data_IF_334567078522
#
_entry.id   IF_334567078522
#
_cell.length_a   1.000
_cell.length_b   1.000
_cell.length_c   1.000
_cell.angle_alpha   90.00
_cell.angle_beta   90.00
_cell.angle_gamma   90.00
#
_symmetry.space_group_name_H-M   'P 1'
#
loop_
_entity.id
_entity.type
_entity.pdbx_description
1 polymer ?
#
# COMPACT_ATOMS: atom_id res chain seq x y z
N UNK A 1 -29.73 -16.39 4.49
CA UNK A 1 -28.44 -17.90 4.42
C UNK A 1 -29.32 -18.63 3.26
N UNK A 2 -30.37 -19.64 3.84
CA UNK A 2 -31.29 -20.51 3.53
C UNK A 2 -31.78 -20.30 1.73
N UNK A 3 -32.80 -19.43 2.37
CA UNK A 3 -33.24 -18.63 0.85
C UNK A 3 -32.19 -18.62 -0.34
N UNK A 4 -31.18 -18.00 0.05
CA UNK A 4 -30.11 -17.70 -0.83
C UNK A 4 -29.19 -18.93 -1.68
N UNK A 5 -29.11 -19.81 -0.81
CA UNK A 5 -28.57 -20.90 -1.18
C UNK A 5 -29.50 -21.82 -2.23
N UNK A 6 -30.90 -22.06 -1.82
CA UNK A 6 -31.48 -23.14 -2.33
C UNK A 6 -32.32 -22.39 -3.34
N UNK A 7 -32.02 -21.00 -3.77
CA UNK A 7 -32.93 -20.19 -5.39
C UNK A 7 -32.39 -19.52 -6.20
N UNK A 8 -30.71 -19.36 -5.82
CA UNK A 8 -29.82 -18.29 -6.28
C UNK A 8 -28.33 -18.85 -6.64
N UNK A 9 -28.18 -20.13 -6.24
CA UNK A 9 -26.52 -20.96 -6.21
C UNK A 9 -26.60 -21.86 -7.36
N UNK A 10 -27.52 -22.30 -8.25
CA UNK A 10 -27.81 -23.10 -8.71
C UNK A 10 -27.11 -22.41 -10.28
N UNK A 11 -27.02 -23.10 -11.21
CA UNK A 11 -26.20 -22.28 -12.55
C UNK A 11 -26.99 -21.65 -13.32
N UNK A 12 -28.26 -22.36 -13.36
CA UNK A 12 -29.47 -20.99 -14.11
C UNK A 12 -30.42 -20.26 -13.52
N UNK A 13 -29.94 -20.24 -11.88
CA UNK A 13 -30.62 -18.82 -11.14
C UNK A 13 -29.87 -18.40 -10.38
N UNK A 14 -28.12 -18.40 -10.79
CA UNK A 14 -26.78 -17.83 -9.98
C UNK A 14 -27.18 -16.70 -10.55
N UNK A 15 -27.47 -15.01 -9.25
CA UNK A 15 -27.77 -14.00 -9.14
C UNK A 15 -26.08 -13.35 -8.58
N UNK A 16 -25.70 -12.77 -9.72
CA UNK A 16 -24.31 -12.49 -9.24
C UNK A 16 -24.45 -11.39 -8.17
N UNK A 17 -25.20 -10.39 -8.38
CA UNK A 17 -25.74 -8.86 -7.68
C UNK A 17 -25.99 -9.36 -6.49
N UNK A 18 -26.77 -10.43 -6.39
CA UNK A 18 -27.54 -10.46 -5.00
C UNK A 18 -26.53 -10.94 -4.01
N UNK A 19 -25.40 -12.19 -4.59
CA UNK A 19 -24.24 -12.34 -3.63
C UNK A 19 -23.69 -11.51 -2.85
N UNK A 20 -23.51 -10.77 -4.38
CA UNK A 20 -22.49 -9.29 -3.51
C UNK A 20 -22.73 -8.61 -2.90
N UNK A 21 -23.83 -7.87 -2.98
CA UNK A 21 -24.94 -7.27 -1.61
C UNK A 21 -25.29 -7.67 -0.75
N UNK A 22 -25.14 -9.49 -0.59
CA UNK A 22 -25.35 -10.08 0.65
C UNK A 22 -24.57 -10.27 1.27
N UNK A 23 -22.37 -10.20 1.00
CA UNK A 23 -21.49 -10.30 1.44
C UNK A 23 -21.22 -8.66 2.23
N UNK A 24 -21.31 -8.03 1.28
CA UNK A 24 -21.21 -6.65 1.67
C UNK A 24 -22.24 -6.14 2.64
N UNK A 25 -23.15 -6.44 3.04
CA UNK A 25 -24.16 -6.30 3.75
C UNK A 25 -23.70 -6.84 5.21
N UNK A 26 -23.45 -8.46 5.13
CA UNK A 26 -22.76 -9.26 6.33
C UNK A 26 -21.97 -8.17 6.77
N UNK A 27 -20.68 -7.97 5.66
CA UNK A 27 -19.06 -6.93 6.27
C UNK A 27 -20.01 -5.95 7.02
N UNK A 28 -20.61 -5.51 6.29
CA UNK A 28 -20.79 -3.79 6.97
C UNK A 28 -21.24 -4.00 8.42
N UNK A 29 -22.44 -4.91 8.39
CA UNK A 29 -22.89 -5.62 9.99
C UNK A 29 -21.93 -5.45 10.30
N UNK A 30 -20.69 -6.51 10.29
CA UNK A 30 -20.09 -7.01 11.27
C UNK A 30 -19.08 -5.78 11.52
N UNK A 31 -18.49 -5.36 10.67
CA UNK A 31 -17.61 -3.94 10.95
C UNK A 31 -18.06 -2.69 11.72
N UNK A 32 -19.43 -3.03 11.64
CA UNK A 32 -20.16 -1.60 12.22
C UNK A 32 -19.92 -1.35 13.69
N UNK A 33 -18.95 -0.12 13.78
CA UNK A 33 -19.02 0.35 14.99
C UNK A 33 -19.58 0.22 16.33
N UNK A 34 -20.72 0.36 16.55
CA UNK A 34 -21.83 -0.48 17.53
C UNK A 34 -21.52 -1.80 18.02
N UNK A 35 -20.64 -2.43 16.87
CA UNK A 35 -20.35 -4.23 16.94
C UNK A 35 -18.88 -3.92 17.70
N UNK A 36 -18.21 -3.03 17.81
CA UNK A 36 -16.76 -3.20 17.75
C UNK A 36 -16.56 -3.09 19.32
N UNK A 37 -17.11 -4.24 20.00
CA UNK A 37 -16.50 -4.34 21.59
C UNK A 37 -15.57 -3.77 22.19
N UNK A 38 -14.48 -4.10 21.48
CA UNK A 38 -13.06 -3.69 21.80
C UNK A 38 -12.69 -1.98 22.43
N UNK A 39 -13.68 -1.16 21.49
CA UNK A 39 -13.97 0.29 21.76
C UNK A 39 -14.86 0.89 23.00
N UNK A 40 -15.80 -0.11 23.47
CA UNK A 40 -16.61 -0.03 24.76
C UNK A 40 -15.18 -0.04 26.04
N UNK A 41 -16.34 0.59 26.97
CA UNK A 41 -15.49 -0.05 28.60
C UNK A 41 -16.17 -1.00 28.57
N UNK A 42 -15.30 -1.56 29.88
CA UNK A 42 -15.01 -3.27 29.98
C UNK A 42 -16.90 -3.41 30.41
N UNK A 43 -17.71 -2.73 31.44
CA UNK A 43 -19.14 -2.57 31.60
C UNK A 43 -19.72 -2.96 30.65
N UNK A 44 -19.64 -2.22 29.57
CA UNK A 44 -20.44 -2.45 29.01
C UNK A 44 -20.37 -3.43 27.44
N UNK A 45 -19.16 -3.45 27.59
CA UNK A 45 -19.03 -5.08 26.95
C UNK A 45 -19.48 -6.39 27.67
N UNK A 46 -19.01 -6.49 28.99
CA UNK A 46 -19.78 -7.59 29.83
C UNK A 46 -21.23 -7.67 29.84
N UNK A 47 -22.25 -6.36 29.76
CA UNK A 47 -23.13 -6.38 29.46
C UNK A 47 -23.97 -6.72 28.62
N UNK A 48 -23.32 -6.52 27.33
CA UNK A 48 -23.41 -6.76 25.87
C UNK A 48 -23.21 -8.25 25.36
N UNK A 49 -22.49 -8.74 25.94
CA UNK A 49 -21.77 -9.79 25.86
C UNK A 49 -22.97 -11.17 26.63
N UNK A 50 -23.07 -10.83 28.32
CA UNK A 50 -23.96 -11.28 28.77
C UNK A 50 -25.55 -11.14 27.94
N UNK A 51 -25.98 -10.42 27.59
CA UNK A 51 -27.37 -10.37 26.99
C UNK A 51 -27.38 -11.24 25.29
N UNK A 52 -26.33 -10.76 24.65
CA UNK A 52 -26.77 -10.89 23.04
C UNK A 52 -25.46 -12.09 22.62
N UNK A 53 -24.67 -12.53 23.61
CA UNK A 53 -22.94 -12.56 22.97
C UNK A 53 -22.18 -11.56 21.63
N UNK A 54 -21.58 -12.59 21.30
CA UNK A 54 -20.73 -11.54 19.95
C UNK A 54 -21.74 -12.37 18.63
N UNK A 55 -22.10 -10.99 18.05
CA UNK A 55 -22.93 -11.36 17.34
C UNK A 55 -22.23 -11.44 15.81
N UNK A 56 -20.92 -10.79 16.07
CA UNK A 56 -19.76 -10.82 14.65
C UNK A 56 -19.76 -12.14 14.32
N UNK A 57 -19.55 -13.12 15.52
CA UNK A 57 -18.79 -14.32 15.51
C UNK A 57 -20.33 -15.33 14.66
N UNK A 58 -21.74 -15.47 15.06
CA UNK A 58 -22.27 -15.65 14.16
C UNK A 58 -22.49 -15.35 12.27
N UNK A 59 -22.40 -14.11 12.27
CA UNK A 59 -22.51 -13.56 10.91
C UNK A 59 -20.87 -13.92 10.01
N UNK A 60 -20.24 -13.94 11.10
CA UNK A 60 -18.83 -14.45 10.55
C UNK A 60 -18.86 -16.21 9.89
N UNK A 61 -19.16 -16.48 11.05
CA UNK A 61 -19.80 -18.10 10.34
C UNK A 61 -20.36 -18.20 9.13
N UNK A 62 -21.68 -17.18 8.84
CA UNK A 62 -22.21 -17.21 8.30
C UNK A 62 -21.51 -17.19 6.44
N UNK A 63 -20.68 -15.76 6.61
CA UNK A 63 -19.80 -15.31 5.67
C UNK A 63 -19.35 -16.54 5.04
N UNK A 64 -18.41 -17.79 6.11
CA UNK A 64 -17.36 -18.62 5.85
C UNK A 64 -18.33 -19.61 5.46
N UNK A 65 -19.61 -20.00 5.31
CA UNK A 65 -20.38 -21.10 4.73
C UNK A 65 -20.92 -20.67 3.78
N UNK A 66 -21.10 -19.47 3.14
CA UNK A 66 -21.65 -18.90 2.59
C UNK A 66 -20.29 -18.98 1.25
N UNK A 67 -19.62 -18.92 1.66
CA UNK A 67 -18.60 -18.42 0.83
C UNK A 67 -18.02 -19.60 0.35
N UNK A 68 -18.30 -20.67 0.86
CA UNK A 68 -17.97 -22.11 0.75
C UNK A 68 -18.39 -23.11 -0.38
N UNK A 69 -20.04 -22.51 0.13
CA UNK A 69 -21.56 -22.66 -0.70
C UNK A 69 -21.55 -22.18 -2.10
N UNK A 70 -20.76 -21.41 -2.84
CA UNK A 70 -20.48 -20.58 -3.47
C UNK A 70 -19.66 -21.98 -5.45
N UNK A 71 -19.05 -22.74 -4.69
CA UNK A 71 -18.94 -23.74 -5.70
C UNK A 71 -17.66 -23.13 -6.54
N UNK A 72 -18.28 -22.89 -7.63
CA UNK A 72 -17.35 -22.91 -8.83
C UNK A 72 -17.33 -21.31 -9.49
N UNK A 73 -18.53 -20.63 -8.55
CA UNK A 73 -18.58 -19.30 -8.78
C UNK A 73 -18.05 -18.07 -7.68
N UNK A 74 -17.14 -18.90 -7.15
CA UNK A 74 -16.56 -18.05 -6.06
C UNK A 74 -15.34 -17.10 -7.00
N UNK A 75 -14.87 -17.62 -8.20
CA UNK A 75 -13.79 -16.58 -8.96
C UNK A 75 -14.53 -15.52 -10.04
N UNK A 76 -16.31 -15.40 -9.97
CA UNK A 76 -16.47 -14.21 -10.08
C UNK A 76 -16.47 -12.66 -9.01
N UNK A 77 -16.16 -13.43 -7.50
CA UNK A 77 -15.71 -12.41 -6.63
C UNK A 77 -14.39 -12.15 -6.43
N UNK A 78 -13.44 -12.82 -7.04
CA UNK A 78 -11.89 -12.14 -7.07
C UNK A 78 -11.64 -11.45 -7.97
N UNK A 79 -11.01 -10.25 -7.97
CA UNK A 79 -10.63 -10.06 -6.51
C UNK A 79 -11.41 -8.89 -5.73
N UNK A 80 -12.87 -8.62 -6.14
CA UNK A 80 -13.61 -7.95 -5.49
C UNK A 80 -14.00 -7.84 -3.80
N UNK A 81 -14.03 -9.30 -3.53
CA UNK A 81 -14.59 -10.10 -2.17
C UNK A 81 -13.05 -10.19 -1.30
N UNK A 82 -11.82 -9.72 -1.63
CA UNK A 82 -10.93 -9.41 -1.16
C UNK A 82 -10.54 -8.94 0.28
N UNK A 83 -11.07 -7.49 -0.70
CA UNK A 83 -10.90 -6.40 0.82
C UNK A 83 -12.25 -6.54 1.32
N UNK A 84 -13.70 -6.62 1.14
CA UNK A 84 -14.40 -6.67 2.98
C UNK A 84 -14.22 -8.25 3.35
N UNK A 85 -13.57 -9.28 2.84
CA UNK A 85 -13.08 -10.27 3.76
C UNK A 85 -12.02 -10.43 4.44
N UNK A 86 -10.94 -9.42 4.07
CA UNK A 86 -10.32 -8.64 4.75
C UNK A 86 -10.60 -7.72 6.15
N UNK A 87 -11.45 -6.73 5.89
CA UNK A 87 -12.27 -6.26 7.00
C UNK A 87 -13.09 -7.23 8.27
N UNK A 88 -13.46 -8.00 7.87
CA UNK A 88 -13.74 -9.20 8.54
C UNK A 88 -12.72 -10.00 9.36
N UNK A 89 -11.65 -10.23 9.01
CA UNK A 89 -10.54 -11.04 9.61
C UNK A 89 -10.17 -9.78 10.37
N UNK A 90 -9.69 -8.68 10.40
CA UNK A 90 -8.99 -7.46 11.14
C UNK A 90 -9.94 -7.37 12.08
N UNK A 91 -11.07 -7.86 12.33
CA UNK A 91 -11.76 -7.74 13.45
C UNK A 91 -11.25 -8.77 14.68
N UNK A 92 -10.90 -7.37 15.75
CA UNK A 92 -10.38 -8.17 17.11
C UNK A 92 -10.97 -9.34 17.97
N UNK A 93 -11.39 -10.03 17.23
CA UNK A 93 -12.00 -11.30 17.63
C UNK A 93 -11.38 -12.78 17.27
N UNK A 94 -10.25 -13.67 18.08
CA UNK A 94 -10.03 -14.79 17.68
C UNK A 94 -10.95 -15.87 16.87
N UNK A 95 -11.57 -16.29 17.80
CA UNK A 95 -12.27 -17.77 16.79
C UNK A 95 -13.07 -17.29 15.14
N UNK A 96 -13.50 -15.66 15.49
CA UNK A 96 -14.01 -15.05 13.82
C UNK A 96 -12.80 -15.11 12.50
N UNK A 97 -11.75 -14.61 13.70
CA UNK A 97 -10.01 -14.67 12.77
C UNK A 97 -9.98 -16.29 12.16
N UNK A 98 -10.04 -17.20 13.05
CA UNK A 98 -9.56 -18.21 13.06
C UNK A 98 -10.34 -18.86 11.77
N UNK A 99 -11.85 -18.91 11.87
CA UNK A 99 -12.70 -18.79 10.30
C UNK A 99 -12.48 -18.25 9.62
N UNK A 100 -12.66 -17.31 9.38
CA UNK A 100 -12.34 -16.42 8.01
C UNK A 100 -10.75 -16.43 7.41
N UNK A 101 -9.75 -16.51 7.94
CA UNK A 101 -8.63 -16.52 7.74
C UNK A 101 -8.53 -17.45 6.77
N UNK A 102 -9.02 -18.66 6.55
CA UNK A 102 -8.68 -19.63 5.67
C UNK A 102 -9.16 -19.56 4.35
N UNK A 103 -10.36 -18.52 4.35
CA UNK A 103 -11.25 -18.57 3.36
C UNK A 103 -9.82 -17.72 2.26
N UNK A 104 -9.13 -16.95 2.82
CA UNK A 104 -7.67 -16.26 1.67
C UNK A 104 -7.30 -17.73 0.51
N UNK A 105 -7.04 -18.70 1.56
CA UNK A 105 -6.59 -19.86 0.52
C UNK A 105 -7.37 -20.47 -0.32
N UNK A 106 -8.40 -20.36 0.38
CA UNK A 106 -9.28 -20.92 -0.80
C UNK A 106 -10.17 -19.82 -2.02
N UNK A 107 -9.64 -19.07 -1.97
CA UNK A 107 -9.01 -17.74 -3.07
C UNK A 107 -8.01 -17.77 -3.64
N UNK A 108 -7.04 -18.17 -3.19
CA UNK A 108 -5.77 -18.43 -3.70
C UNK A 108 -5.92 -20.09 -4.65
N UNK A 109 -6.41 -20.86 -4.13
CA UNK A 109 -6.88 -22.01 -4.61
C UNK A 109 -7.53 -21.75 -5.63
N UNK A 110 -8.94 -20.85 -5.42
CA UNK A 110 -10.11 -20.76 -6.85
C UNK A 110 -9.23 -20.14 -7.90
N UNK A 111 -8.39 -18.84 -7.64
CA UNK A 111 -7.91 -18.52 -8.78
C UNK A 111 -6.96 -19.58 -9.49
N UNK A 112 -6.06 -20.31 -8.85
CA UNK A 112 -4.69 -20.80 -9.21
C UNK A 112 -5.33 -22.05 -9.83
N UNK A 113 -6.90 -22.22 -9.58
CA UNK A 113 -7.74 -23.76 -10.16
C UNK A 113 -8.14 -23.21 -11.62
N UNK A 114 -8.75 -21.69 -11.64
CA UNK A 114 -9.29 -21.28 -12.79
C UNK A 114 -8.54 -20.39 -13.65
N UNK A 115 -7.71 -19.78 -12.62
CA UNK A 115 -6.59 -19.02 -14.39
C UNK A 115 -6.03 -20.08 -14.88
N UNK A 116 -6.10 -19.50 -16.67
CA UNK A 116 -5.16 -20.40 -17.17
C UNK A 116 -3.43 -20.66 -16.87
N UNK A 117 -3.18 -19.25 -16.09
CA UNK A 117 -1.73 -19.77 -16.19
C UNK A 117 -1.75 -20.05 -14.73
N UNK A 118 -2.12 -20.63 -14.13
CA UNK A 118 -1.68 -21.63 -12.86
C UNK A 118 -1.03 -20.49 -11.74
N UNK A 119 -1.54 -19.49 -11.67
CA UNK A 119 -1.49 -18.50 -10.43
C UNK A 119 -2.40 -17.85 -9.55
N UNK A 120 -2.19 -16.90 -8.68
CA UNK A 120 -3.12 -16.40 -7.72
C UNK A 120 -2.88 -14.68 -8.02
N UNK A 121 -1.97 -14.05 -8.81
CA UNK A 121 -1.67 -12.69 -8.53
C UNK A 121 -2.84 -11.90 -8.51
N UNK A 122 -3.79 -12.05 -9.13
CA UNK A 122 -4.92 -10.91 -8.92
C UNK A 122 -5.76 -11.12 -7.11
N UNK A 123 -5.60 -12.51 -6.74
CA UNK A 123 -5.27 -12.22 -4.76
C UNK A 123 -4.56 -11.56 -4.47
N UNK A 124 -3.22 -12.07 -4.72
CA UNK A 124 -1.88 -11.20 -4.24
C UNK A 124 -2.16 -10.30 -4.50
N UNK A 125 -2.13 -9.85 -5.27
CA UNK A 125 -2.11 -7.98 -5.56
C UNK A 125 -3.13 -6.93 -4.58
N UNK A 126 -4.22 -7.83 -4.77
CA UNK A 126 -5.51 -7.10 -4.17
C UNK A 126 -5.20 -7.29 -2.60
N UNK A 127 -4.93 -8.57 -2.15
CA UNK A 127 -4.57 -8.82 -0.81
C UNK A 127 -3.59 -7.49 0.06
N UNK A 128 -2.33 -7.03 -0.88
CA UNK A 128 -1.37 -6.65 -0.50
C UNK A 128 -2.05 -4.76 -0.56
N UNK A 129 -2.54 -4.45 -1.87
CA UNK A 129 -3.37 -3.12 -1.68
C UNK A 129 -4.05 -3.36 -0.52
N UNK A 130 -5.17 -3.61 -0.55
CA UNK A 130 -5.91 -3.97 0.65
C UNK A 130 -5.47 -4.04 2.17
N UNK A 131 -4.56 -4.48 2.22
CA UNK A 131 -3.91 -5.03 4.01
C UNK A 131 -3.13 -3.41 3.92
N UNK A 132 -2.31 -2.94 3.13
CA UNK A 132 -1.56 -1.80 3.25
C UNK A 132 -2.87 -0.25 3.37
N UNK A 133 -4.03 -0.46 2.77
CA UNK A 133 -4.80 1.02 2.95
C UNK A 133 -5.65 0.53 4.65
N UNK A 134 -5.60 -0.89 4.91
CA UNK A 134 -6.16 -1.19 6.18
C UNK A 134 -5.13 -0.88 7.82
N UNK A 135 -4.47 -1.55 7.22
CA UNK A 135 -3.36 -1.32 8.33
C UNK A 135 -2.70 0.25 8.55
N UNK A 136 -2.38 0.90 7.68
CA UNK A 136 -2.75 2.46 7.75
C UNK A 136 -3.81 2.98 8.46
N UNK A 137 -5.34 2.67 7.93
CA UNK A 137 -6.37 3.19 8.26
C UNK A 137 -6.77 2.66 10.04
N UNK A 138 -5.49 2.05 10.48
CA UNK A 138 -5.43 1.81 12.12
C UNK A 138 -6.06 0.20 12.66
N UNK A 139 -6.20 -0.45 11.46
CA UNK A 139 -6.81 -1.70 11.64
C UNK A 139 -5.55 -3.14 11.67
N UNK A 140 -5.78 -4.25 12.29
CA UNK A 140 -4.99 -5.22 12.66
C UNK A 140 -3.63 -5.12 13.60
N UNK A 141 -3.38 -6.08 14.32
CA UNK A 141 -2.41 -6.20 15.04
C UNK A 141 -1.50 -7.35 15.25
N UNK A 142 -0.96 -7.39 16.18
CA UNK A 142 0.63 -8.54 16.29
C UNK A 142 -0.19 -9.60 16.22
N UNK A 143 -1.09 -10.35 17.19
CA UNK A 143 -2.11 -11.41 17.16
C UNK A 143 -2.47 -11.36 15.69
N UNK A 144 -3.08 -10.64 14.99
CA UNK A 144 -3.66 -11.10 13.61
C UNK A 144 -2.52 -11.12 12.64
N UNK A 145 -0.99 -10.73 12.69
CA UNK A 145 -0.13 -10.84 12.05
C UNK A 145 0.49 -12.25 12.22
N UNK A 146 0.61 -12.91 13.53
CA UNK A 146 1.47 -14.02 14.00
C UNK A 146 -0.19 -15.29 13.41
N UNK A 147 -1.32 -15.35 13.48
CA UNK A 147 -2.66 -15.70 12.69
C UNK A 147 -2.34 -16.51 11.41
N UNK A 148 -2.50 -15.01 11.08
CA UNK A 148 -2.58 -14.87 9.15
C UNK A 148 -1.34 -15.72 9.11
N UNK A 149 -0.03 -15.30 9.04
CA UNK A 149 0.91 -16.21 9.21
C UNK A 149 1.14 -18.12 8.94
N UNK A 150 0.33 -18.68 10.53
CA UNK A 150 0.65 -19.33 10.86
C UNK A 150 -0.41 -20.18 9.95
N UNK A 151 -1.92 -19.92 9.74
CA UNK A 151 -2.92 -20.19 9.30
C UNK A 151 -3.13 -20.71 7.81
N UNK A 152 -2.35 -19.31 7.03
CA UNK A 152 -1.75 -19.47 6.01
C UNK A 152 -0.70 -20.84 5.76
N UNK A 153 0.16 -20.65 6.48
CA UNK A 153 1.38 -21.85 6.16
C UNK A 153 1.00 -23.41 5.99
N UNK A 154 -0.32 -23.33 7.16
CA UNK A 154 -0.63 -25.08 7.60
C UNK A 154 -1.52 -25.32 6.35
N UNK A 155 -2.27 -24.11 5.90
CA UNK A 155 -2.63 -24.86 4.71
C UNK A 155 -1.95 -24.76 3.18
N UNK A 156 -0.83 -24.01 3.07
CA UNK A 156 -0.18 -23.79 2.03
C UNK A 156 0.88 -25.31 1.83
N UNK A 157 1.30 -25.47 3.28
CA UNK A 157 2.19 -26.82 2.94
C UNK A 157 1.62 -27.89 2.93
N UNK A 158 0.28 -27.77 3.47
CA UNK A 158 -0.05 -29.75 2.79
C UNK A 158 -0.97 -29.81 1.40
N UNK A 159 -0.74 -28.30 0.81
CA UNK A 159 -1.23 -28.35 -0.60
C UNK A 159 -0.15 -28.57 -1.59
N UNK A 160 -0.35 -29.84 -2.70
CA UNK A 160 0.47 -30.07 -3.08
C UNK A 160 1.29 -28.95 -4.50
N UNK A 161 0.22 -28.59 -4.97
CA UNK A 161 0.92 -26.96 -5.79
C UNK A 161 0.93 -25.79 -5.36
N UNK A 162 0.85 -25.86 -4.45
CA UNK A 162 0.71 -24.06 -3.74
C UNK A 162 1.93 -24.15 -2.47
N UNK A 163 2.10 -25.20 -2.21
CA UNK A 163 3.42 -25.34 -0.79
C UNK A 163 3.88 -24.05 -1.21
N UNK A 164 4.90 -24.15 -2.00
CA UNK A 164 6.13 -23.15 -2.70
C UNK A 164 5.59 -21.77 -2.45
N UNK A 165 4.52 -21.45 -3.49
CA UNK A 165 4.24 -20.14 -3.88
C UNK A 165 3.34 -19.97 -2.63
N UNK A 166 2.76 -20.70 -2.24
CA UNK A 166 1.86 -19.69 -1.04
C UNK A 166 2.91 -19.89 0.18
N UNK A 167 3.63 -20.35 0.53
CA UNK A 167 4.65 -20.07 1.89
C UNK A 167 5.55 -18.95 1.52
N UNK A 168 5.64 -18.78 0.17
CA UNK A 168 6.61 -17.16 -0.37
C UNK A 168 5.49 -16.14 -0.23
N UNK A 169 4.26 -16.62 -0.24
CA UNK A 169 3.42 -15.52 -0.31
C UNK A 169 2.53 -15.21 1.22
N UNK A 170 2.73 -15.97 2.30
CA UNK A 170 2.44 -15.77 3.63
C UNK A 170 3.84 -15.79 4.20
N UNK A 171 4.93 -15.55 3.98
CA UNK A 171 6.18 -14.77 4.26
C UNK A 171 6.12 -13.61 4.06
N UNK A 172 5.56 -13.32 2.96
CA UNK A 172 5.80 -11.55 2.25
C UNK A 172 4.44 -10.98 2.99
N UNK A 173 3.62 -11.57 2.91
CA UNK A 173 2.26 -11.11 3.91
C UNK A 173 2.59 -10.58 5.39
N UNK A 174 3.55 -11.57 5.64
CA UNK A 174 3.52 -11.38 7.72
C UNK A 174 4.26 -10.61 7.39
N UNK A 175 5.76 -10.32 6.61
CA UNK A 175 6.98 -9.46 6.77
C UNK A 175 6.14 -7.48 6.47
N UNK A 176 4.98 -7.88 5.40
CA UNK A 176 4.46 -6.42 4.87
C UNK A 176 3.42 -6.22 6.32
N UNK A 177 2.82 -7.26 7.26
CA UNK A 177 2.07 -6.44 8.27
C UNK A 177 2.92 -6.15 9.40
N UNK A 178 4.17 -6.77 9.72
CA UNK A 178 5.26 -6.25 10.54
C UNK A 178 5.52 -4.88 10.02
N UNK A 179 6.17 -4.06 8.84
CA UNK A 179 6.43 -3.12 8.68
C UNK A 179 5.67 -2.12 8.41
N UNK A 180 4.24 -2.64 7.96
CA UNK A 180 2.81 -1.62 8.30
C UNK A 180 2.63 -1.30 9.94
N UNK A 181 2.71 -2.32 10.78
CA UNK A 181 2.79 -2.01 12.06
C UNK A 181 3.78 -1.29 13.04
N UNK A 182 5.06 -1.42 11.60
CA UNK A 182 6.31 -0.75 12.96
C UNK A 182 5.99 0.82 11.93
N UNK A 183 5.33 0.78 10.85
CA UNK A 183 5.07 2.22 10.75
C UNK A 183 4.35 3.21 11.41
N UNK A 184 3.15 1.88 11.57
CA UNK A 184 1.46 2.79 12.11
C UNK A 184 1.79 3.00 13.73
N UNK A 185 2.84 2.37 14.14
CA UNK A 185 3.88 2.79 15.75
C UNK A 185 4.29 4.09 15.61
N UNK A 186 4.70 4.34 14.74
CA UNK A 186 5.92 5.74 14.99
C UNK A 186 4.87 6.89 14.12
N UNK A 187 3.84 6.70 13.42
CA UNK A 187 3.04 7.77 12.84
C UNK A 187 2.26 8.41 14.09
N UNK A 188 2.24 7.98 15.21
CA UNK A 188 1.56 8.59 16.57
C UNK A 188 2.74 9.38 17.13
N UNK A 189 4.07 9.15 16.78
CA UNK A 189 5.34 9.36 17.42
C UNK A 189 5.12 10.98 17.06
N UNK A 190 5.84 11.76 17.52
CA UNK A 190 5.75 13.25 17.78
C UNK A 190 7.07 13.40 16.77
N UNK A 191 8.20 12.37 16.31
CA UNK A 191 9.26 12.47 15.53
C UNK A 191 9.25 12.24 14.04
N UNK A 192 9.26 13.86 13.49
CA UNK A 192 9.48 13.29 12.34
C UNK A 192 10.61 12.80 11.54
N UNK A 193 11.59 12.31 12.02
CA UNK A 193 12.82 11.67 11.82
C UNK A 193 12.51 10.18 11.79
N UNK A 194 11.57 9.70 12.91
CA UNK A 194 11.15 8.44 12.84
C UNK A 194 10.10 8.01 11.82
N UNK A 195 9.26 9.05 11.22
CA UNK A 195 8.58 8.74 10.19
C UNK A 195 9.35 8.73 9.09
N UNK A 196 10.29 9.63 8.80
CA UNK A 196 10.83 9.45 7.63
C UNK A 196 11.27 8.18 7.23
N UNK A 197 12.08 7.98 8.55
CA UNK A 197 12.71 6.43 8.61
C UNK A 197 12.38 5.33 8.38
N UNK A 198 10.94 4.97 8.80
CA UNK A 198 9.78 4.28 8.09
C UNK A 198 9.18 4.57 7.01
N UNK A 199 8.66 5.67 7.03
CA UNK A 199 8.47 5.88 5.08
C UNK A 199 9.57 5.13 4.41
N UNK A 200 10.74 5.42 4.44
CA UNK A 200 11.85 4.96 3.58
C UNK A 200 12.30 3.00 4.10
N UNK A 201 11.63 2.52 5.12
CA UNK A 201 11.34 1.51 4.83
C UNK A 201 10.48 0.38 4.17
N UNK A 202 9.11 1.08 4.48
CA UNK A 202 7.91 1.00 3.78
C UNK A 202 8.39 0.77 2.15
N UNK A 203 9.25 2.32 1.58
CA UNK A 203 9.29 2.19 0.64
C UNK A 203 10.37 1.31 -0.55
N UNK A 204 11.48 0.92 0.34
CA UNK A 204 12.10 0.01 0.09
C UNK A 204 11.50 -1.50 -0.04
N UNK A 205 10.93 -1.84 0.93
CA UNK A 205 9.46 -3.09 0.85
C UNK A 205 9.02 -3.04 -0.69
N UNK A 206 8.20 -2.03 -1.28
CA UNK A 206 7.49 -1.54 -1.98
C UNK A 206 8.45 -2.40 -3.21
N UNK A 207 9.68 -1.28 -2.87
CA UNK A 207 10.48 -0.89 -4.48
C UNK A 207 10.86 -2.47 -4.61
N UNK A 208 11.48 -3.66 -3.18
CA UNK A 208 11.74 -4.72 -3.84
C UNK A 208 10.92 -5.62 -4.25
N UNK A 209 9.62 -5.28 -4.09
CA UNK A 209 8.03 -6.24 -4.55
C UNK A 209 7.82 -5.89 -5.25
N UNK A 210 8.71 -4.65 -6.12
CA UNK A 210 7.99 -4.28 -7.71
C UNK A 210 6.36 -3.61 -7.56
N UNK A 211 6.32 -2.80 -6.81
CA UNK A 211 4.82 -2.51 -6.41
C UNK A 211 4.80 -1.13 -6.07
N UNK A 212 4.84 -0.54 -7.50
CA UNK A 212 4.97 0.85 -8.25
C UNK A 212 4.35 1.63 -7.32
N UNK A 213 2.62 1.21 -7.97
CA UNK A 213 1.01 1.61 -7.14
C UNK A 213 2.29 2.32 -5.81
N UNK A 214 1.89 1.59 -4.78
CA UNK A 214 2.24 1.51 -3.20
C UNK A 214 2.76 2.69 -3.11
N UNK A 215 4.28 2.30 -3.47
CA UNK A 215 5.52 2.74 -3.91
C UNK A 215 5.77 4.34 -3.93
N UNK A 216 5.29 4.50 -5.28
CA UNK A 216 4.78 6.05 -5.14
C UNK A 216 4.14 6.61 -4.38
N UNK A 217 2.99 6.68 -3.98
CA UNK A 217 2.35 6.67 -2.83
C UNK A 217 2.95 7.16 -1.62
N UNK A 218 3.55 6.25 -1.58
CA UNK A 218 4.93 6.34 -0.43
C UNK A 218 5.55 7.30 -0.55
N UNK A 219 6.26 7.13 -1.62
CA UNK A 219 7.57 8.67 -2.20
C UNK A 219 6.91 9.59 -1.90
N UNK A 220 5.60 10.38 -2.52
CA UNK A 220 4.67 11.87 -1.94
C UNK A 220 4.50 11.80 -0.56
N UNK A 221 4.04 10.61 0.12
CA UNK A 221 3.99 10.74 1.49
C UNK A 221 5.52 11.22 2.17
N UNK A 222 6.57 10.53 1.73
CA UNK A 222 7.82 11.50 2.00
C UNK A 222 8.37 12.37 1.72
N UNK A 223 7.85 13.07 0.40
CA UNK A 223 8.24 14.15 -0.02
C UNK A 223 7.98 15.10 0.71
N UNK A 224 6.45 14.98 1.07
CA UNK A 224 5.10 15.99 2.17
C UNK A 224 5.74 16.04 3.62
N UNK A 225 7.00 14.89 3.85
CA UNK A 225 8.08 15.17 5.18
C UNK A 225 8.35 16.10 4.97
N UNK A 226 9.54 15.54 3.84
CA UNK A 226 10.59 16.11 3.58
C UNK A 226 10.00 18.10 3.52
N UNK A 227 8.99 18.26 2.86
CA UNK A 227 8.65 19.80 2.67
C UNK A 227 8.65 20.61 3.57
N UNK A 228 7.62 19.38 4.68
CA UNK A 228 7.42 20.36 6.00
C UNK A 228 8.33 20.23 7.14
N UNK A 229 9.90 19.40 6.43
CA UNK A 229 10.84 19.53 7.71
C UNK A 229 11.82 20.47 6.93
N UNK A 230 11.42 21.65 5.77
CA UNK A 230 12.17 22.25 4.87
C UNK A 230 13.49 21.22 4.05
N UNK A 231 13.75 20.21 4.05
CA UNK A 231 14.73 19.41 3.70
C UNK A 231 14.37 19.11 1.83
N UNK A 232 14.32 20.53 1.34
CA UNK A 232 13.67 20.54 0.05
C UNK A 232 15.20 19.46 -1.36
N UNK A 233 16.49 19.08 -0.76
CA UNK A 233 17.05 18.80 -1.54
C UNK A 233 16.61 16.89 -1.13
N UNK A 234 16.13 16.58 -0.15
CA UNK A 234 15.90 15.07 -0.02
C UNK A 234 14.35 15.10 -0.77
N UNK A 235 13.60 16.25 -0.42
CA UNK A 235 12.26 16.01 -1.51
C UNK A 235 12.37 15.90 -3.09
N UNK A 236 13.52 16.53 -3.41
CA UNK A 236 13.95 16.66 -4.86
C UNK A 236 14.68 15.16 -5.01
N UNK A 237 15.18 14.45 -4.04
CA UNK A 237 15.58 13.09 -4.57
C UNK A 237 14.47 11.80 -4.56
N UNK A 238 13.44 12.40 -3.80
CA UNK A 238 12.39 11.71 -3.79
C UNK A 238 11.59 11.53 -4.58
N UNK A 239 11.34 12.66 -5.54
CA UNK A 239 10.64 12.84 -6.41
C UNK A 239 11.23 12.27 -7.75
N UNK A 240 12.43 12.63 -8.23
CA UNK A 240 13.60 11.37 -8.87
C UNK A 240 13.27 10.46 -8.62
N UNK A 241 13.24 9.76 -7.94
CA UNK A 241 12.96 8.36 -7.37
C UNK A 241 11.87 7.70 -8.73
N UNK A 242 10.65 8.74 -8.48
CA UNK A 242 9.63 8.74 -9.34
C UNK A 242 9.92 8.92 -10.56
N UNK A 243 10.72 9.79 -11.34
CA UNK A 243 11.47 10.42 -12.49
C UNK A 243 11.67 9.27 -13.04
N UNK A 244 12.48 8.40 -12.60
CA UNK A 244 13.77 7.10 -12.72
C UNK A 244 12.33 6.03 -13.08
N UNK A 245 11.62 5.99 -12.67
CA UNK A 245 10.23 5.08 -13.16
C UNK A 245 9.94 5.39 -14.58
N UNK A 246 9.58 6.48 -14.95
CA UNK A 246 8.80 7.10 -16.50
C UNK A 246 10.67 7.22 -17.70
N UNK A 247 9.93 6.66 -18.63
CA UNK A 247 10.73 6.98 -19.91
C UNK A 247 10.21 8.00 -20.30
N UNK A 248 11.39 8.81 -21.50
CA UNK A 248 11.28 9.70 -22.41
C UNK A 248 10.06 8.91 -23.50
N UNK A 249 9.05 9.06 -24.10
CA UNK A 249 8.26 8.75 -24.69
C UNK A 249 6.88 9.11 -24.39
N UNK A 250 6.16 9.12 -25.72
CA UNK A 250 4.75 9.87 -25.90
C UNK A 250 3.73 9.12 -25.39
N UNK A 251 4.10 7.89 -25.44
CA UNK A 251 3.39 6.40 -24.72
C UNK A 251 2.60 6.81 -23.88
N UNK A 252 1.28 6.80 -23.17
CA UNK A 252 0.17 7.01 -22.39
C UNK A 252 1.16 6.66 -21.22
N UNK A 253 0.41 7.17 -20.11
CA UNK A 253 1.59 6.71 -18.45
C UNK A 253 0.52 5.67 -18.00
N UNK A 254 1.13 4.36 -17.70
CA UNK A 254 0.18 3.35 -17.33
C UNK A 254 -0.35 3.68 -15.43
N UNK A 255 -1.43 3.39 -15.24
CA UNK A 255 -2.24 3.71 -14.60
C UNK A 255 -1.43 3.72 -13.10
N UNK A 256 -0.74 2.58 -12.62
CA UNK A 256 0.36 2.41 -11.46
C UNK A 256 1.22 3.57 -11.14
N UNK A 257 1.65 4.44 -12.30
CA UNK A 257 2.79 5.16 -12.62
C UNK A 257 1.76 6.32 -12.29
N UNK A 258 0.98 6.51 -12.43
CA UNK A 258 0.32 8.06 -12.15
C UNK A 258 -0.19 7.98 -10.54
N UNK A 259 -0.19 9.39 -9.55
CA UNK A 259 -0.80 9.70 -8.36
C UNK A 259 -2.16 9.54 -8.79
N UNK A 260 -2.88 8.85 -8.01
CA UNK A 260 -4.14 8.34 -7.37
C UNK A 260 -5.08 9.49 -7.82
N UNK A 261 -4.51 10.74 -7.89
CA UNK A 261 -5.32 12.05 -7.35
C UNK A 261 -5.27 11.96 -9.09
N UNK A 262 -4.75 11.81 -9.87
CA UNK A 262 -4.40 12.62 -11.57
C UNK A 262 -5.89 12.43 -12.36
N UNK A 263 -6.78 12.81 -12.77
CA UNK A 263 -7.67 12.62 -13.48
C UNK A 263 -7.28 12.74 -15.19
N UNK A 264 -5.84 13.28 -15.30
CA UNK A 264 -5.38 13.90 -16.35
C UNK A 264 -4.68 12.73 -16.88
N UNK A 265 -4.95 12.10 -18.39
CA UNK A 265 -4.02 11.90 -18.61
C UNK A 265 -3.09 12.36 -19.46
N UNK A 266 -1.99 11.53 -18.92
CA UNK A 266 -0.40 12.30 -19.23
C UNK A 266 0.57 11.04 -19.95
N UNK A 267 1.37 11.35 -21.23
CA UNK A 267 2.36 10.64 -21.33
C UNK A 267 2.95 10.40 -20.38
N UNK A 268 4.34 9.53 -20.79
CA UNK A 268 5.48 9.37 -19.73
C UNK A 268 6.29 10.12 -20.13
N UNK A 269 6.45 10.75 -21.15
CA UNK A 269 7.30 12.02 -21.23
C UNK A 269 6.54 13.60 -20.36
N UNK A 270 5.56 13.92 -20.37
CA UNK A 270 4.90 14.80 -20.41
C UNK A 270 5.03 14.56 -18.72
N UNK A 271 4.61 13.89 -18.20
CA UNK A 271 4.64 13.48 -16.48
C UNK A 271 5.91 13.71 -16.38
N UNK A 272 6.89 13.35 -16.79
CA UNK A 272 8.65 12.86 -16.79
C UNK A 272 9.33 14.80 -16.13
N UNK A 273 8.62 15.87 -17.45
CA UNK A 273 9.46 16.73 -17.89
C UNK A 273 8.11 17.31 -16.19
N UNK A 274 7.26 17.01 -16.09
CA UNK A 274 6.15 17.74 -14.92
C UNK A 274 7.11 18.01 -13.59
N UNK A 275 7.63 16.40 -13.48
CA UNK A 275 8.55 16.17 -12.45
C UNK A 275 9.90 16.93 -12.42
N UNK A 276 10.53 16.70 -13.53
CA UNK A 276 11.63 17.29 -13.37
C UNK A 276 11.94 19.13 -13.44
N UNK A 277 10.82 19.31 -13.78
CA UNK A 277 10.68 21.00 -13.34
C UNK A 277 10.20 21.84 -12.11
N UNK A 278 9.71 20.31 -11.20
CA UNK A 278 9.26 20.34 -10.04
C UNK A 278 10.45 20.04 -8.81
N UNK A 279 11.62 19.08 -9.03
CA UNK A 279 12.80 18.53 -8.70
C UNK A 279 13.60 19.72 -8.97
N UNK A 280 13.79 20.78 -10.18
CA UNK A 280 14.64 21.92 -10.08
C UNK A 280 14.59 22.56 -8.67
N UNK A 281 13.27 23.42 -8.95
CA UNK A 281 12.87 24.37 -8.20
C UNK A 281 12.92 23.73 -6.90
N UNK A 282 12.98 22.16 -6.33
CA UNK A 282 13.46 21.66 -4.80
C UNK A 282 15.07 21.78 -4.95
N UNK A 283 15.60 21.63 -5.76
CA UNK A 283 17.23 21.36 -5.90
C UNK A 283 17.08 23.45 -5.29
N UNK A 284 16.68 24.09 -6.36
CA UNK A 284 16.85 25.72 -5.86
C UNK A 284 16.93 26.26 -4.64
N UNK A 285 15.77 25.84 -3.78
CA UNK A 285 15.34 25.65 -2.69
C UNK A 285 16.32 25.11 -1.86
N UNK A 286 16.50 23.94 -1.75
CA UNK A 286 17.85 23.11 -1.39
C UNK A 286 19.32 23.56 -1.57
N UNK A 287 19.52 24.85 -2.45
CA UNK A 287 20.82 25.21 -3.08
C UNK A 287 21.67 24.29 -3.47
N UNK A 288 21.28 23.47 -3.90
CA UNK A 288 22.02 21.87 -4.71
C UNK A 288 22.16 22.50 -6.36
N UNK A 289 22.29 23.60 -6.88
CA UNK A 289 22.36 24.03 -7.97
C UNK A 289 23.00 23.26 -8.80
N UNK A 290 23.88 22.52 -8.77
CA UNK A 290 24.71 21.41 -9.29
C UNK A 290 23.86 20.47 -9.87
N UNK A 291 22.87 19.87 -9.07
CA UNK A 291 22.09 18.87 -9.23
C UNK A 291 21.00 19.62 -10.20
N UNK A 292 20.36 20.60 -9.82
CA UNK A 292 19.62 21.55 -10.68
C UNK A 292 19.92 22.02 -12.24
N UNK A 293 20.72 22.19 -12.05
CA UNK A 293 22.05 22.15 -13.61
C UNK A 293 22.02 20.90 -14.35
N UNK A 294 22.25 19.59 -13.53
CA UNK A 294 22.28 18.55 -14.33
C UNK A 294 21.15 18.27 -14.72
N UNK A 295 19.83 18.51 -14.52
CA UNK A 295 18.33 17.99 -14.71
C UNK A 295 18.20 18.99 -15.67
N UNK A 296 18.45 20.54 -15.44
CA UNK A 296 18.28 21.12 -16.99
C UNK A 296 19.23 21.05 -17.98
N UNK A 297 20.24 20.43 -18.14
CA UNK A 297 21.12 20.16 -18.77
C UNK A 297 20.07 18.48 -19.73
N UNK A 298 19.59 17.54 -19.51
CA UNK A 298 18.45 16.67 -20.08
C UNK A 298 17.61 17.14 -20.24
N UNK A 299 16.95 18.12 -19.72
CA UNK A 299 15.40 19.05 -20.29
C UNK A 299 15.65 19.70 -21.15
N UNK A 300 17.03 20.74 -21.28
CA UNK A 300 17.26 21.60 -22.43
C UNK A 300 17.07 20.56 -23.51
N UNK A 301 17.87 19.41 -23.60
CA UNK A 301 18.22 18.08 -24.69
C UNK A 301 16.94 17.84 -25.45
N UNK A 302 15.77 17.55 -24.61
CA UNK A 302 14.48 17.04 -24.78
C UNK A 302 13.97 18.33 -25.47
N UNK A 303 13.78 19.47 -24.80
CA UNK A 303 12.79 21.11 -25.77
C UNK A 303 13.90 21.30 -27.11
N UNK A 304 15.25 20.89 -27.17
CA UNK A 304 15.90 21.41 -28.21
C UNK A 304 15.22 20.22 -29.54
N UNK A 305 15.83 19.28 -29.17
CA UNK A 305 15.81 18.08 -29.92
C UNK A 305 14.94 17.30 -30.36
N UNK A 306 13.69 17.06 -29.63
CA UNK A 306 12.48 15.97 -29.68
C UNK A 306 11.01 17.28 -29.77
N UNK A 307 10.98 18.19 -28.55
CA UNK A 307 9.46 18.73 -28.46
C UNK A 307 9.53 19.80 -29.31
N UNK A 308 10.88 20.48 -29.93
CA UNK A 308 11.05 22.01 -30.23
C UNK A 308 10.18 22.86 -29.48
N UNK A 309 10.30 23.02 -28.32
CA UNK A 309 9.40 24.04 -27.13
C UNK A 309 10.99 24.99 -26.57
N UNK A 310 11.14 25.55 -27.80
CA UNK A 310 12.11 26.95 -27.74
C UNK A 310 11.73 28.17 -26.47
N UNK A 311 10.64 28.40 -25.88
CA UNK A 311 9.42 29.30 -25.61
C UNK A 311 10.06 28.69 -24.02
N UNK A 312 9.84 26.88 -23.18
CA UNK A 312 10.45 26.86 -22.46
C UNK A 312 11.83 26.61 -22.25
N UNK A 313 12.64 26.37 -23.23
CA UNK A 313 13.88 25.82 -23.05
C UNK A 313 14.94 27.98 -22.71
N UNK A 314 14.02 28.65 -23.36
CA UNK A 314 14.57 29.78 -23.03
C UNK A 314 14.13 29.92 -21.52
N UNK A 315 13.03 29.80 -20.84
CA UNK A 315 13.14 30.18 -19.39
C UNK A 315 14.12 29.50 -18.71
N UNK A 316 14.25 28.00 -19.07
CA UNK A 316 15.04 27.16 -18.27
C UNK A 316 16.54 27.16 -18.39
N UNK A 317 16.99 27.92 -20.07
CA UNK A 317 18.51 28.42 -19.86
C UNK A 317 18.96 29.63 -18.70
N UNK A 318 17.72 30.94 -18.87
CA UNK A 318 17.86 32.17 -17.88
C UNK A 318 18.03 31.08 -16.15
N UNK A 319 17.35 30.00 -16.23
CA UNK A 319 17.23 29.35 -14.47
C UNK A 319 18.73 29.04 -14.40
N UNK A 320 19.25 28.23 -15.00
CA UNK A 320 20.66 27.32 -15.74
C UNK A 320 21.35 28.35 -15.13
N UNK A 321 21.48 29.86 -16.14
CA UNK A 321 22.26 31.26 -15.77
C UNK A 321 22.86 31.41 -14.05
N UNK A 322 21.19 31.63 -13.78
CA UNK A 322 21.32 31.78 -12.39
C UNK A 322 21.83 31.07 -11.16
N UNK A 323 21.48 29.66 -11.74
CA UNK A 323 22.34 28.92 -11.17
C UNK A 323 23.80 28.70 -10.72
N UNK A 324 24.04 29.14 -11.81
CA UNK A 324 25.88 29.04 -12.28
C UNK A 324 26.28 30.07 -11.40
N UNK A 325 25.63 31.31 -11.69
CA UNK A 325 25.62 32.67 -10.75
C UNK A 325 25.78 32.28 -9.05
N UNK A 326 24.37 31.56 -8.04
CA UNK A 326 24.49 31.24 -6.97
C UNK A 326 26.30 30.43 -6.74
N UNK A 327 26.40 29.39 -7.43
CA UNK A 327 27.08 28.62 -6.99
C UNK A 327 28.17 29.21 -6.68
N UNK A 328 28.58 30.62 -7.68
CA UNK A 328 30.00 30.97 -7.23
C UNK A 328 29.70 32.36 -6.50
N UNK A 329 28.34 32.85 -6.15
CA UNK A 329 28.25 34.33 -5.38
C UNK A 329 27.41 33.96 -4.49
N UNK A 330 26.65 33.13 -4.01
CA UNK A 330 25.78 32.74 -2.51
C UNK A 330 26.60 31.90 -1.94
N UNK A 331 26.38 32.70 -0.71
CA UNK A 331 27.13 31.53 0.88
C UNK A 331 26.10 30.55 0.77
N UNK A 332 26.70 29.48 0.70
CA UNK A 332 26.31 27.85 1.46
C UNK A 332 27.05 27.72 2.80
N UNK A 333 26.22 27.37 3.62
CA UNK A 333 26.84 26.59 5.08
C UNK A 333 27.40 25.13 4.32
N UNK A 334 28.50 25.14 5.25
CA UNK A 334 29.31 23.60 5.57
C UNK A 334 28.20 22.78 5.84
N UNK A 335 28.32 21.65 5.46
CA UNK A 335 27.18 20.45 6.28
C UNK A 335 28.24 20.11 7.17
N UNK A 336 27.29 19.55 8.41
CA UNK A 336 28.00 18.98 9.64
C UNK A 336 26.90 17.92 9.73
N UNK A 337 28.25 16.45 9.73
CA UNK A 337 27.57 14.88 9.84
C UNK A 337 28.01 14.42 11.35
N UNK A 338 27.03 14.08 11.97
CA UNK A 338 26.77 13.34 12.88
C UNK A 338 26.60 12.04 13.50
N UNK A 339 26.95 11.27 14.02
CA UNK A 339 26.83 9.76 13.99
C UNK A 339 25.60 9.82 15.35
N UNK A 340 24.57 9.34 15.09
CA UNK A 340 24.07 8.50 16.51
C UNK A 340 23.64 7.14 16.62
N UNK A 341 24.28 6.49 17.74
CA UNK A 341 24.27 5.30 18.03
C UNK A 341 22.83 4.50 18.32
N UNK A 342 21.69 3.72 18.37
CA UNK A 342 21.22 3.39 19.18
C UNK A 342 21.15 2.29 19.86
N UNK A 343 21.60 2.09 21.11
CA UNK A 343 21.85 1.07 21.56
C UNK A 343 20.65 1.00 23.05
N UNK A 344 20.32 -0.71 23.36
CA UNK A 344 19.25 -0.54 23.78
C UNK A 344 17.59 -1.54 23.66
N UNK A 345 16.87 -2.14 24.65
CA UNK A 345 15.87 -2.61 24.06
C UNK A 345 14.42 -1.56 23.97
N UNK A 346 14.74 -0.33 24.63
CA UNK A 346 14.05 0.34 24.87
C UNK A 346 13.39 1.58 23.31
N UNK A 347 14.87 1.05 22.05
CA UNK A 347 14.71 1.94 21.06
C UNK A 347 13.38 0.75 20.22
N UNK A 348 12.90 1.61 19.31
CA UNK A 348 12.13 0.81 17.85
C UNK A 348 13.17 -0.65 17.15
N UNK A 349 12.45 -1.49 16.67
CA UNK A 349 12.96 -2.64 16.26
C UNK A 349 13.99 -1.97 14.78
N UNK A 350 13.65 -1.14 14.66
CA UNK A 350 14.28 -0.72 12.95
C UNK A 350 15.34 0.28 13.28
N UNK A 351 15.66 0.96 14.38
CA UNK A 351 16.30 1.65 15.34
C UNK A 351 17.75 0.97 15.96
N UNK A 352 17.34 -0.25 16.58
CA UNK A 352 18.22 -0.91 17.47
C UNK A 352 19.55 -1.18 16.65
N UNK A 353 20.62 -1.30 17.57
CA UNK A 353 21.80 -1.21 17.16
C UNK A 353 22.54 -1.09 16.01
N UNK A 354 21.85 0.38 15.51
CA UNK A 354 22.34 1.01 13.93
C UNK A 354 23.35 2.33 15.13
#
# INVERSE_FOLDING_TARGET
ASVLNRFFLDQASFELQLWNNYFHLAVAFLTHESLQLETFSQAKRNKIMKKYGDMRKEIGFQIRDMWYNLGPHKIKFIPSMVGPILEVTLTPEPELRKATIPIFFDMMQCEFNFSGGRNFRMFENELITKLDQEVEGGRGDEQYKILLEKLLLEHCRKHKYLSSSGEVFALLVSSLLENLLDYRAIMHDGSKENRMSCTVNLLNFYKEKKREDIYIRYLYKLRDLHTDSESYTEAAYTLLLHAELLQWSDQPCVQHLLQRDSYYVYSQQELKEKLYQEIIVFFDRGKMWEKAIQLSKELADMYENKVFDYESLGNLLKKRATFYENIMKAMRPQPEYFAVGYFGHGFPSFLRNK
#
